data_IF_314272411564
#
_entry.id   IF_314272411564
#
_cell.length_a   1.000
_cell.length_b   1.000
_cell.length_c   1.000
_cell.angle_alpha   90.00
_cell.angle_beta   90.00
_cell.angle_gamma   90.00
#
_symmetry.space_group_name_H-M   'P 1'
#
loop_
_entity.id
_entity.type
_entity.pdbx_description
1 polymer ?
#
# COMPACT_ATOMS: atom_id res chain seq x y z
N UNK A 1 -6.64 8.94 5.09
CA UNK A 1 -7.10 9.05 3.94
C UNK A 1 -7.97 9.48 3.86
N UNK A 2 -9.31 8.84 4.74
CA UNK A 2 -10.89 9.32 4.41
C UNK A 2 -11.10 10.49 5.01
N UNK A 3 -9.98 11.47 5.85
CA UNK A 3 -10.43 13.03 5.96
C UNK A 3 -10.02 13.68 4.64
N UNK A 4 -9.52 13.24 3.84
CA UNK A 4 -9.33 14.46 2.79
C UNK A 4 -10.69 14.78 1.70
N UNK A 5 -11.01 15.89 1.69
CA UNK A 5 -12.05 15.96 0.66
C UNK A 5 -12.01 15.69 -0.40
N UNK A 6 -13.51 15.17 -1.00
CA UNK A 6 -13.10 14.36 -2.55
C UNK A 6 -12.48 13.22 -3.09
N UNK A 7 -12.03 12.38 -1.75
CA UNK A 7 -11.20 10.97 -1.75
C UNK A 7 -11.79 9.78 -0.89
N UNK A 8 -12.42 8.99 -1.85
CA UNK A 8 -12.89 7.78 -1.27
C UNK A 8 -11.99 6.45 -0.79
N UNK A 9 -12.26 6.32 0.10
CA UNK A 9 -10.87 5.18 0.44
C UNK A 9 -12.14 3.81 1.30
N UNK A 10 -11.28 2.67 0.82
CA UNK A 10 -11.30 1.49 1.28
C UNK A 10 -10.09 0.70 2.09
N UNK A 11 -10.70 -0.33 2.57
CA UNK A 11 -9.98 -0.87 4.05
C UNK A 11 -9.53 -2.66 3.20
N UNK A 12 -8.75 -2.89 2.80
CA UNK A 12 -8.88 -3.95 2.31
C UNK A 12 -7.36 -4.90 3.32
N UNK A 13 -8.30 -5.76 4.35
CA UNK A 13 -7.27 -7.14 5.16
C UNK A 13 -7.36 -7.90 4.25
N UNK A 14 -6.01 -8.42 3.72
CA UNK A 14 -5.46 -9.42 3.42
C UNK A 14 -5.88 -10.43 4.21
N UNK A 15 -5.53 -10.84 5.24
CA UNK A 15 -5.58 -11.69 6.13
C UNK A 15 -7.09 -11.89 6.37
N UNK A 16 -8.21 -11.62 5.58
CA UNK A 16 -9.64 -11.87 5.98
C UNK A 16 -9.84 -12.53 4.53
N UNK A 17 -9.39 -12.47 3.47
CA UNK A 17 -9.41 -12.69 1.97
C UNK A 17 -9.52 -14.24 2.21
N UNK A 18 -10.21 -15.03 1.25
CA UNK A 18 -10.27 -16.15 1.23
C UNK A 18 -9.10 -17.17 -0.19
N UNK A 19 -8.12 -16.36 -0.14
CA UNK A 19 -7.11 -17.09 -0.61
C UNK A 19 -6.85 -18.38 -1.13
N UNK A 20 -6.76 -19.61 -2.31
CA UNK A 20 -6.36 -20.67 -2.05
C UNK A 20 -4.60 -20.24 -2.16
N UNK A 21 -3.88 -21.47 -1.12
CA UNK A 21 -2.95 -21.42 -0.73
C UNK A 21 -2.27 -22.65 -1.81
N UNK A 22 -2.83 -23.21 -2.52
CA UNK A 22 -2.04 -24.53 -3.34
C UNK A 22 -2.70 -24.08 -4.63
N UNK A 23 -2.16 -22.53 -5.28
CA UNK A 23 -2.60 -21.95 -6.47
C UNK A 23 -1.50 -20.22 -6.45
N UNK A 24 -1.39 -19.78 -7.40
CA UNK A 24 -0.58 -19.54 -7.85
C UNK A 24 -1.30 -17.96 -8.71
N UNK A 25 -1.09 -16.35 -9.15
CA UNK A 25 -1.31 -15.88 -10.09
C UNK A 25 -2.84 -15.66 -10.61
N UNK A 26 -3.18 -15.50 -11.72
CA UNK A 26 -4.56 -15.41 -12.08
C UNK A 26 -5.65 -16.01 -11.66
N UNK A 27 -5.34 -17.72 -11.05
CA UNK A 27 -5.98 -18.95 -11.26
C UNK A 27 -6.35 -18.50 -9.29
N UNK A 28 -5.71 -17.83 -8.36
CA UNK A 28 -6.16 -17.52 -7.13
C UNK A 28 -6.89 -15.77 -6.73
N UNK A 29 -7.60 -15.17 -7.91
CA UNK A 29 -7.54 -14.36 -8.31
C UNK A 29 -9.52 -14.05 -7.99
N UNK A 30 -9.06 -12.90 -6.08
CA UNK A 30 -10.03 -12.74 -5.80
C UNK A 30 -10.78 -11.69 -5.69
N UNK A 31 -12.38 -11.84 -6.76
CA UNK A 31 -12.71 -10.80 -7.12
C UNK A 31 -13.52 -9.82 -6.76
N UNK A 32 -13.26 -9.36 -5.29
CA UNK A 32 -13.66 -8.18 -4.53
C UNK A 32 -12.09 -7.34 -4.74
N UNK A 33 -10.72 -8.08 -4.04
CA UNK A 33 -9.77 -7.58 -4.49
C UNK A 33 -9.20 -6.85 -5.52
N UNK A 34 -9.88 -7.43 -6.71
CA UNK A 34 -9.57 -7.00 -8.20
C UNK A 34 -10.32 -6.07 -8.68
N UNK A 35 -11.57 -6.01 -8.06
CA UNK A 35 -12.51 -5.35 -8.45
C UNK A 35 -11.96 -3.51 -7.72
N UNK A 36 -11.58 -3.41 -6.49
CA UNK A 36 -10.81 -2.60 -5.78
C UNK A 36 -9.85 -1.83 -6.07
N UNK A 37 -8.91 -3.30 -6.98
CA UNK A 37 -7.96 -3.16 -7.10
C UNK A 37 -8.10 -1.74 -8.79
N UNK A 38 -9.17 -2.54 -9.58
CA UNK A 38 -9.53 -1.73 -11.00
C UNK A 38 -9.74 -0.12 -10.62
N UNK A 39 -10.57 -0.11 -9.55
CA UNK A 39 -11.27 0.87 -9.35
C UNK A 39 -10.33 2.15 -8.66
N UNK A 40 -9.26 1.39 -7.99
CA UNK A 40 -8.52 2.50 -7.28
C UNK A 40 -7.65 3.33 -8.35
N UNK A 41 -7.61 4.74 -8.09
CA UNK A 41 -6.64 5.17 -8.61
C UNK A 41 -5.05 5.37 -7.79
N UNK A 42 -5.40 4.87 -6.78
CA UNK A 42 -3.95 4.73 -5.92
C UNK A 42 -4.10 4.02 -5.03
N UNK A 43 -3.12 3.30 -4.15
CA UNK A 43 -3.15 2.06 -3.43
C UNK A 43 -1.71 2.12 -2.83
N UNK A 44 -2.15 2.38 -1.33
CA UNK A 44 -1.60 2.51 0.43
C UNK A 44 -1.33 0.90 0.67
N UNK A 45 -0.03 0.77 0.90
CA UNK A 45 0.38 -0.94 1.21
C UNK A 45 0.89 -0.74 2.67
N UNK A 46 0.09 -0.63 3.56
CA UNK A 46 1.03 -1.07 5.46
C UNK A 46 1.47 -2.96 5.28
N UNK A 47 2.93 -2.21 5.31
CA UNK A 47 3.16 -3.68 5.63
C UNK A 47 4.26 -4.14 6.42
N UNK A 48 3.89 -5.51 7.70
CA UNK A 48 4.66 -5.41 8.69
C UNK A 48 6.19 -5.78 8.13
N UNK A 49 6.85 -5.60 8.62
CA UNK A 49 8.26 -6.25 8.38
C UNK A 49 8.78 -7.89 9.11
N UNK A 50 8.52 -8.81 8.35
CA UNK A 50 8.89 -10.25 9.01
C UNK A 50 10.51 -10.26 7.95
N UNK A 51 11.73 -10.78 9.06
CA UNK A 51 12.23 -11.92 8.50
C UNK A 51 12.89 -10.75 7.67
N UNK A 52 13.31 -9.42 8.01
CA UNK A 52 13.67 -8.32 6.95
C UNK A 52 13.04 -7.94 5.12
N UNK A 53 11.56 -8.73 5.46
CA UNK A 53 10.94 -8.87 4.18
C UNK A 53 9.76 -8.88 4.13
N UNK A 54 8.77 -8.62 3.39
CA UNK A 54 7.38 -8.96 3.79
C UNK A 54 6.82 -10.00 3.72
N UNK A 55 5.50 -9.98 4.17
CA UNK A 55 5.15 -11.64 4.73
C UNK A 55 4.83 -11.94 2.96
N UNK A 56 4.56 -13.40 3.09
CA UNK A 56 4.11 -14.30 2.21
C UNK A 56 3.14 -14.24 1.99
N UNK A 57 1.42 -13.54 2.71
CA UNK A 57 0.75 -13.46 2.19
C UNK A 57 0.30 -12.22 1.36
N UNK A 58 0.76 -10.72 1.68
CA UNK A 58 1.54 -9.80 0.99
C UNK A 58 1.14 -10.02 -0.62
N UNK A 59 2.62 -10.79 -0.61
CA UNK A 59 2.96 -11.16 -1.71
C UNK A 59 2.12 -12.27 -2.98
N UNK A 60 1.23 -13.40 -2.18
CA UNK A 60 0.64 -14.15 -2.42
C UNK A 60 -0.86 -13.20 -3.39
N UNK A 61 -1.28 -11.96 -2.40
CA UNK A 61 -2.43 -11.46 -3.01
C UNK A 61 -2.04 -10.02 -4.03
N UNK A 62 -0.79 -10.05 -3.95
CA UNK A 62 0.07 -8.77 -4.78
C UNK A 62 -0.07 -9.80 -6.54
N UNK A 63 0.07 -10.96 -6.71
CA UNK A 63 0.58 -11.62 -7.56
C UNK A 63 -0.75 -12.37 -8.32
N UNK A 64 -1.76 -11.83 -7.55
CA UNK A 64 -2.90 -12.29 -7.95
C UNK A 64 -3.42 -11.37 -9.08
N UNK A 65 -2.95 -10.54 -8.89
CA UNK A 65 -3.40 -9.48 -10.14
C UNK A 65 -2.53 -8.50 -10.78
N UNK A 66 -2.71 -8.09 -12.29
CA UNK A 66 -1.45 -7.26 -12.65
C UNK A 66 -1.85 -6.24 -13.67
N UNK A 67 -2.38 -6.25 -14.86
CA UNK A 67 -3.32 -5.20 -15.53
C UNK A 67 -4.28 -4.36 -14.41
N UNK A 68 -5.04 -4.42 -13.37
CA UNK A 68 -5.17 -3.61 -12.36
C UNK A 68 -4.63 -2.42 -11.71
N UNK A 69 -3.07 -2.93 -11.45
CA UNK A 69 -2.48 -2.01 -10.90
C UNK A 69 -1.56 -0.70 -11.84
N UNK A 70 -1.41 -1.33 -13.37
CA UNK A 70 -0.49 -0.72 -14.28
C UNK A 70 -1.26 0.80 -14.59
N UNK A 71 0.17 1.55 -13.82
CA UNK A 71 -0.19 3.27 -13.74
C UNK A 71 -0.46 3.35 -13.17
N UNK A 72 -0.86 2.91 -12.17
CA UNK A 72 -1.43 3.67 -10.49
C UNK A 72 -0.30 3.85 -9.26
N UNK A 73 -0.42 4.85 -8.47
CA UNK A 73 0.40 5.43 -7.55
C UNK A 73 0.04 4.07 -6.81
N UNK A 74 1.05 4.06 -6.00
CA UNK A 74 1.37 3.37 -4.79
C UNK A 74 2.39 3.98 -3.47
N UNK A 75 1.97 4.36 -2.45
CA UNK A 75 2.85 4.41 -1.49
C UNK A 75 2.64 3.25 -0.24
N UNK A 76 4.22 3.06 0.29
CA UNK A 76 4.35 2.32 1.39
C UNK A 76 4.30 2.81 2.66
N UNK A 77 4.00 1.47 3.72
CA UNK A 77 3.79 2.40 5.06
C UNK A 77 4.67 0.89 5.77
N UNK A 78 5.91 1.02 5.93
CA UNK A 78 6.26 -0.22 7.01
C UNK A 78 6.02 0.00 8.35
N UNK A 79 6.31 -1.32 8.64
CA UNK A 79 5.43 -1.03 10.55
C UNK A 79 6.75 -2.31 10.71
N UNK A 80 6.89 -1.79 12.24
CA UNK A 80 8.14 -2.72 12.30
C UNK A 80 7.98 -2.86 14.61
N UNK A 81 7.80 -4.28 15.18
CA UNK A 81 8.54 -3.91 16.40
C UNK A 81 9.68 -3.48 16.50
N UNK A 82 10.91 -3.56 15.91
CA UNK A 82 11.88 -3.07 16.31
C UNK A 82 12.35 -1.25 15.89
N UNK A 83 13.58 -0.51 15.81
CA UNK A 83 13.60 0.37 15.71
C UNK A 83 13.48 1.50 14.23
N UNK A 84 14.06 0.43 12.90
CA UNK A 84 14.05 0.40 11.78
C UNK A 84 12.76 1.16 11.20
N UNK A 85 11.56 0.51 11.97
CA UNK A 85 10.50 1.17 11.42
C UNK A 85 9.78 0.25 10.08
N UNK A 86 10.46 -0.76 9.71
CA UNK A 86 9.76 -1.43 8.46
C UNK A 86 10.71 -1.20 7.18
N UNK A 87 11.85 -0.16 7.32
CA UNK A 87 12.76 0.13 6.18
C UNK A 87 13.17 -0.68 5.09
N UNK A 88 12.81 -2.33 5.66
CA UNK A 88 13.63 -3.52 5.07
C UNK A 88 12.76 -4.21 4.57
N UNK A 89 11.53 -3.63 4.53
CA UNK A 89 10.21 -4.19 3.29
C UNK A 89 9.72 -3.49 3.15
N UNK A 90 9.69 -1.97 3.34
CA UNK A 90 9.70 -0.86 1.97
C UNK A 90 10.43 -1.51 0.94
N UNK A 91 12.04 -1.85 1.37
CA UNK A 91 12.97 -1.83 0.40
C UNK A 91 12.80 -2.84 -0.80
N UNK A 92 12.24 -3.92 -0.16
CA UNK A 92 11.85 -5.37 -0.99
C UNK A 92 10.66 -5.07 -1.64
N UNK A 93 9.89 -4.35 -1.22
CA UNK A 93 8.54 -3.81 -2.25
C UNK A 93 8.61 -3.58 -3.05
N UNK A 94 9.81 -2.57 -3.46
CA UNK A 94 9.57 -1.38 -4.20
C UNK A 94 10.45 -2.20 -5.63
N UNK A 95 11.14 -3.14 -6.50
CA UNK A 95 11.19 -3.97 -6.99
C UNK A 95 9.71 -4.69 -7.32
N UNK A 96 9.23 -5.20 -6.67
CA UNK A 96 7.49 -5.94 -6.92
C UNK A 96 6.52 -4.82 -7.28
N UNK A 97 6.84 -3.46 -7.09
CA UNK A 97 5.52 -2.21 -7.16
C UNK A 97 6.01 -1.91 -8.80
N UNK A 98 7.68 -2.13 -8.79
CA UNK A 98 7.55 -1.98 -10.99
C UNK A 98 7.55 -2.76 -11.31
N UNK A 99 7.11 -4.32 -11.09
CA UNK A 99 7.19 -5.42 -11.96
C UNK A 99 5.69 -5.60 -12.15
N UNK A 100 5.06 -5.06 -11.10
CA UNK A 100 3.17 -4.84 -11.16
C UNK A 100 3.09 -3.57 -12.05
N UNK A 101 3.88 -2.78 -12.68
CA UNK A 101 3.78 -2.14 -13.21
C UNK A 101 3.01 -0.30 -12.20
N UNK A 102 2.81 -0.25 -11.04
CA UNK A 102 3.18 0.75 -9.92
C UNK A 102 3.57 1.63 -9.89
N UNK A 103 3.32 2.82 -9.60
CA UNK A 103 4.00 4.35 -9.40
C UNK A 103 4.67 4.17 -7.87
N UNK A 104 5.90 3.87 -7.43
CA UNK A 104 6.06 4.21 -5.87
C UNK A 104 6.08 5.84 -6.42
N UNK A 105 5.33 6.75 -4.80
CA UNK A 105 5.64 8.13 -4.17
C UNK A 105 7.13 8.24 -3.81
N UNK A 106 7.73 9.08 -3.52
CA UNK A 106 8.97 9.65 -3.03
C UNK A 106 9.29 9.73 -1.53
N UNK A 107 7.83 9.67 -0.49
CA UNK A 107 7.74 9.40 0.33
C UNK A 107 7.53 8.17 1.07
N UNK A 108 8.21 7.45 2.05
CA UNK A 108 7.18 6.41 3.02
C UNK A 108 7.13 6.89 4.47
N UNK A 109 6.51 5.85 5.44
CA UNK A 109 6.09 6.39 6.40
C UNK A 109 6.44 4.80 7.06
N UNK A 110 7.68 4.95 8.17
CA UNK A 110 7.86 4.00 8.88
C UNK A 110 7.60 4.34 10.41
N UNK A 111 6.73 2.92 10.62
CA UNK A 111 6.42 3.22 12.28
C UNK A 111 7.35 2.26 12.68
N UNK A 112 8.11 2.66 13.81
CA UNK A 112 9.39 2.16 14.53
C UNK A 112 8.82 1.70 16.45
N UNK A 113 8.74 0.63 16.49
CA UNK A 113 8.31 0.39 18.03
C UNK A 113 6.84 0.53 18.29
N UNK A 114 6.13 -0.06 17.15
CA UNK A 114 4.86 -0.09 16.72
C UNK A 114 3.79 0.15 17.93
N UNK A 115 4.37 -1.05 18.62
CA UNK A 115 3.54 -1.63 20.08
C UNK A 115 3.22 0.32 21.08
N UNK A 116 3.92 0.81 20.89
CA UNK A 116 4.06 2.03 22.02
C UNK A 116 3.90 3.11 20.94
N UNK A 117 3.69 2.97 19.56
CA UNK A 117 3.03 4.13 18.60
C UNK A 117 1.98 4.49 18.58
N UNK A 118 0.87 3.63 19.69
CA UNK A 118 -0.64 4.27 19.84
C UNK A 118 -0.57 4.03 21.52
N UNK A 119 -1.85 5.12 21.82
CA UNK A 119 -1.82 4.80 23.05
C UNK A 119 -3.09 3.92 23.05
N UNK A 120 -3.90 3.25 24.62
CA UNK A 120 -5.03 2.79 24.32
C UNK A 120 -6.21 2.67 23.89
N UNK A 121 -6.67 4.16 23.73
CA UNK A 121 -7.57 4.82 22.92
C UNK A 121 -7.34 4.84 21.04
N UNK A 122 -6.11 4.05 20.77
CA UNK A 122 -5.70 3.88 19.41
C UNK A 122 -4.86 5.33 18.58
N UNK A 123 -4.81 6.54 19.44
CA UNK A 123 -4.21 7.61 19.66
C UNK A 123 -2.86 7.28 19.05
N UNK A 124 -2.15 8.34 18.25
CA UNK A 124 -0.64 8.58 17.92
C UNK A 124 -0.09 8.88 19.37
N UNK A 125 0.89 8.62 19.73
CA UNK A 125 1.37 9.02 21.23
C UNK A 125 2.90 9.82 20.60
N UNK A 126 2.91 9.78 19.01
CA UNK A 126 4.25 10.82 18.54
C UNK A 126 3.40 11.84 17.43
N UNK A 127 3.13 13.17 17.61
CA UNK A 127 2.76 13.85 16.85
C UNK A 127 3.37 14.11 15.59
N UNK A 128 4.58 13.99 15.95
CA UNK A 128 5.18 13.80 13.76
C UNK A 128 5.06 12.72 13.13
N UNK A 129 4.51 11.40 13.53
CA UNK A 129 3.78 11.11 12.40
C UNK A 129 2.60 11.79 11.48
N UNK A 130 2.12 12.61 12.23
CA UNK A 130 0.49 13.16 11.59
C UNK A 130 1.89 14.07 10.18
N UNK A 131 2.45 15.11 10.84
CA UNK A 131 3.16 15.85 9.86
C UNK A 131 3.85 14.60 8.37
N UNK A 132 3.97 13.89 9.03
CA UNK A 132 5.06 12.55 8.20
C UNK A 132 3.83 12.38 6.95
N UNK A 133 2.70 11.46 7.53
CA UNK A 133 1.46 11.23 6.85
C UNK A 133 1.21 11.92 6.13
N UNK A 134 0.53 13.14 6.18
CA UNK A 134 0.33 14.54 5.78
C UNK A 134 1.19 14.60 4.38
N UNK A 135 2.35 14.61 4.94
CA UNK A 135 3.20 14.61 3.19
C UNK A 135 3.09 13.73 2.19
N UNK A 136 3.14 12.13 2.96
CA UNK A 136 2.90 11.21 2.43
C UNK A 136 1.70 11.15 1.11
N UNK A 137 0.25 11.39 2.21
CA UNK A 137 -0.84 11.90 1.52
C UNK A 137 -0.82 12.38 0.54
N UNK A 138 0.01 14.50 0.42
CA UNK A 138 -0.18 14.92 -0.28
C UNK A 138 0.61 14.46 -1.85
N UNK A 139 1.39 13.63 -2.03
CA UNK A 139 2.38 13.47 -2.68
C UNK A 139 1.45 12.36 -3.62
N UNK A 140 1.04 11.38 -2.59
CA UNK A 140 -0.07 10.17 -3.03
C UNK A 140 -0.92 10.85 -3.67
N UNK A 141 -1.56 11.68 -3.46
CA UNK A 141 -2.77 12.29 -4.08
C UNK A 141 -2.40 13.11 -5.36
N UNK A 142 -1.16 13.54 -5.26
CA UNK A 142 -0.83 14.45 -6.55
C UNK A 142 -0.80 13.60 -7.13
N UNK A 143 -0.06 12.13 -7.51
CA UNK A 143 0.74 11.46 -8.08
C UNK A 143 -0.44 10.31 -8.80
N UNK A 144 -1.21 9.86 -8.00
CA UNK A 144 -2.93 9.74 -8.28
C UNK A 144 -3.55 10.11 -9.56
N UNK A 145 -3.76 11.51 -9.13
CA UNK A 145 -4.16 12.43 -10.25
C UNK A 145 -3.55 12.61 -11.25
N UNK A 146 -2.43 12.57 -10.93
CA UNK A 146 -1.63 12.79 -12.26
C UNK A 146 -1.87 11.11 -13.13
N UNK A 147 -1.84 10.50 -12.71
CA UNK A 147 -1.59 9.59 -13.09
C UNK A 147 -2.85 8.89 -13.62
N UNK A 148 -4.07 9.45 -12.96
CA UNK A 148 -5.25 9.16 -13.45
C UNK A 148 -5.71 10.14 -14.54
N UNK A 149 -5.22 11.01 -14.83
CA UNK A 149 -4.99 12.17 -16.29
C UNK A 149 -4.47 11.78 -17.26
N UNK A 150 -3.61 10.53 -16.87
CA UNK A 150 -2.64 10.14 -18.00
C UNK A 150 -3.26 9.05 -18.72
N UNK A 151 -3.79 7.99 -17.54
CA UNK A 151 -4.61 6.63 -18.04
C UNK A 151 -5.98 7.32 -18.91
N UNK A 152 -6.62 8.10 -18.83
CA UNK A 152 -7.92 9.09 -19.42
C UNK A 152 -7.44 9.66 -20.52
N UNK A 153 -6.57 9.93 -20.71
CA UNK A 153 -6.19 11.42 -21.61
C UNK A 153 -4.94 11.14 -22.72
N UNK A 154 -4.14 10.12 -22.22
CA UNK A 154 -2.95 10.03 -23.45
C UNK A 154 -2.87 8.72 -24.04
N UNK A 155 -3.01 8.38 -24.97
CA UNK A 155 -3.00 7.72 -25.83
C UNK A 155 -1.08 6.66 -25.32
N UNK A 156 -1.30 5.45 -25.53
CA UNK A 156 -0.19 4.25 -25.09
C UNK A 156 -0.27 3.57 -26.77
#
# INVERSE_FOLDING_TARGET
>A
VSKQPGVETELLDIATMPLPTNDAGEAIKESAFSVAMDRADAIVIVAPEYNHGYCGLLKHVLDSCLKEYIHKAVGIVGVSAGPFGGTRVIQNLLPVMRELGLVTIFWDVNFSSVQTSFDAQGQLTDQSYVRRIDKFLKELLWMARTLRYGRENVAI
#
